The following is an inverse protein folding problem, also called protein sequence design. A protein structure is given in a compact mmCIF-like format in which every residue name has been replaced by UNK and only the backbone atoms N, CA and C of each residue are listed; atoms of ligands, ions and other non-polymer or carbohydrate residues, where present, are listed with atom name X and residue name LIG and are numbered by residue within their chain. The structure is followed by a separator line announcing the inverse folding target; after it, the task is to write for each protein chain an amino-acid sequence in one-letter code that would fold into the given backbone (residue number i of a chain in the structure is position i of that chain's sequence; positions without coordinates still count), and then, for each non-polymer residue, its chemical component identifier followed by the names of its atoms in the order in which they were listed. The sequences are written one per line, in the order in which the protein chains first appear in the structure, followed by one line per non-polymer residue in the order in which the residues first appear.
data_IF_097614789230
#
_entry.id   IF_097614789230
#
_cell.length_a   1.000
_cell.length_b   1.000
_cell.length_c   1.000
_cell.angle_alpha   90.00
_cell.angle_beta   90.00
_cell.angle_gamma   90.00
#
_symmetry.space_group_name_H-M   'P 1'
#
loop_
_entity.id
_entity.type
_entity.pdbx_description
1 polymer ?
#
# COMPACT_ATOMS: atom_id res chain seq x y z
N UNK A 1 -10.64 -1.10 -9.12
CA UNK A 1 -10.41 -1.76 -7.68
C UNK A 1 -9.08 -0.58 -6.92
N UNK A 2 -8.06 -0.67 -8.06
CA UNK A 2 -6.72 0.29 -7.29
C UNK A 2 -7.07 1.48 -7.28
N UNK A 3 -7.79 2.32 -8.04
CA UNK A 3 -8.46 3.60 -7.34
C UNK A 3 -9.11 3.02 -5.99
N UNK A 4 -9.82 2.40 -5.76
CA UNK A 4 -10.61 2.60 -4.42
C UNK A 4 -9.30 2.36 -3.63
N UNK A 5 -8.78 1.27 -3.91
CA UNK A 5 -7.77 1.00 -2.71
C UNK A 5 -6.88 2.53 -2.50
N UNK A 6 -6.63 3.46 -3.27
CA UNK A 6 -5.78 4.37 -3.20
C UNK A 6 -6.91 5.39 -2.41
N UNK A 7 -8.17 5.35 -2.79
CA UNK A 7 -8.78 6.44 -1.68
C UNK A 7 -8.52 5.97 -0.12
N UNK A 8 -8.91 4.36 -0.05
CA UNK A 8 -8.96 4.27 1.09
C UNK A 8 -7.36 4.06 2.29
N UNK A 9 -6.70 3.92 1.64
CA UNK A 9 -4.84 4.10 1.84
C UNK A 9 -4.55 5.47 2.67
N UNK A 10 -4.89 6.81 0.80
CA UNK A 10 -5.08 7.75 1.46
C UNK A 10 -5.94 8.23 2.81
N UNK A 11 -7.16 7.67 2.95
CA UNK A 11 -7.97 8.16 4.17
C UNK A 11 -7.20 7.94 5.67
N UNK A 12 -6.65 6.21 5.45
CA UNK A 12 -6.36 6.00 6.83
C UNK A 12 -4.37 6.06 6.93
N UNK A 13 -4.12 7.06 6.09
CA UNK A 13 -3.02 7.58 6.26
C UNK A 13 -2.34 7.89 7.39
N UNK A 14 -3.23 8.62 8.34
CA UNK A 14 -3.21 9.54 9.69
C UNK A 14 -2.66 7.70 10.72
N UNK A 15 -2.60 6.91 10.64
CA UNK A 15 -2.53 6.29 11.30
C UNK A 15 -2.01 4.64 10.82
N UNK A 16 -0.74 4.54 11.09
CA UNK A 16 0.64 3.84 10.66
C UNK A 16 -0.24 1.90 10.59
N UNK A 17 -0.85 1.75 11.65
CA UNK A 17 -1.16 0.14 11.67
C UNK A 17 -2.38 0.26 10.88
N UNK A 18 -3.23 1.12 11.04
CA UNK A 18 -4.30 0.88 10.03
C UNK A 18 -3.84 0.75 8.74
N UNK A 19 -3.02 1.97 8.09
CA UNK A 19 -2.58 1.82 7.09
C UNK A 19 -1.83 0.47 6.63
N UNK A 20 -1.08 0.06 7.67
CA UNK A 20 -0.45 -1.45 7.06
C UNK A 20 -1.53 -2.30 6.82
N UNK A 21 -2.52 -2.56 7.80
CA UNK A 21 -3.37 -3.46 7.77
C UNK A 21 -4.52 -3.51 6.46
N UNK A 22 -4.69 -1.92 6.15
CA UNK A 22 -5.16 -2.05 4.84
C UNK A 22 -4.49 -2.46 3.61
N UNK A 23 -3.17 -1.76 3.38
CA UNK A 23 -2.19 -2.25 2.52
C UNK A 23 -1.96 -3.99 2.25
N UNK A 24 -1.90 -4.45 3.65
CA UNK A 24 -1.53 -5.82 3.37
C UNK A 24 -2.92 -6.54 2.24
N UNK A 25 -3.86 -6.01 3.29
CA UNK A 25 -5.00 -6.65 2.73
C UNK A 25 -5.37 -6.48 1.00
N UNK A 26 -5.06 -4.88 0.61
CA UNK A 26 -5.13 -4.75 -0.49
C UNK A 26 -3.92 -5.22 -1.55
N UNK A 27 -3.24 -6.30 -0.97
CA UNK A 27 -2.06 -6.59 -1.83
C UNK A 27 -2.29 -7.58 -1.79
N UNK A 28 -3.19 -8.33 -0.95
CA UNK A 28 -4.08 -9.89 -1.36
C UNK A 28 -5.02 -10.25 -2.43
N UNK A 29 -5.53 -8.99 -2.48
CA UNK A 29 -6.54 -8.69 -3.33
C UNK A 29 -6.36 -8.65 -4.82
N UNK A 30 -5.37 -7.82 -5.22
CA UNK A 30 -5.21 -6.91 -5.82
C UNK A 30 -4.29 -8.15 -7.20
N UNK A 31 -4.66 -8.04 -8.30
CA UNK A 31 -3.50 -8.73 -9.21
C UNK A 31 -2.37 -8.63 -9.48
N UNK A 32 -1.25 -9.14 -9.68
CA UNK A 32 -0.02 -8.92 -9.78
C UNK A 32 0.49 -7.30 -10.59
N UNK A 33 -0.06 -7.00 -11.44
CA UNK A 33 0.50 -5.90 -12.31
C UNK A 33 -0.57 -4.48 -11.29
N UNK A 34 -1.57 -4.69 -10.84
CA UNK A 34 -2.04 -3.83 -10.23
C UNK A 34 -1.21 -3.63 -8.51
N UNK A 35 -0.71 -4.32 -8.18
CA UNK A 35 0.22 -5.01 -6.84
C UNK A 35 1.79 -3.77 -6.94
N UNK A 36 2.17 -3.85 -8.41
CA UNK A 36 3.05 -3.60 -8.95
C UNK A 36 2.89 -1.46 -8.73
N UNK A 37 1.81 -1.17 -9.53
CA UNK A 37 1.26 0.13 -9.58
C UNK A 37 0.93 0.59 -8.03
N UNK A 38 0.32 -0.29 -7.50
CA UNK A 38 0.28 0.26 -5.94
C UNK A 38 1.63 0.26 -5.38
N UNK A 39 2.31 -0.30 -5.56
CA UNK A 39 3.56 0.03 -4.75
C UNK A 39 4.07 1.19 -5.40
N UNK A 40 4.67 1.25 -6.22
CA UNK A 40 4.95 2.85 -7.33
C UNK A 40 4.12 3.77 -6.57
N UNK A 41 2.94 4.05 -6.41
CA UNK A 41 1.80 5.23 -6.08
C UNK A 41 2.36 5.29 -4.55
N UNK A 42 2.46 3.80 -3.80
CA UNK A 42 2.73 4.13 -2.05
C UNK A 42 4.12 4.92 -2.01
N UNK A 43 5.02 4.47 -2.60
CA UNK A 43 6.53 4.73 -2.31
C UNK A 43 6.20 6.53 -2.80
N UNK A 44 5.72 7.17 -4.07
CA UNK A 44 6.02 8.05 -4.50
C UNK A 44 5.07 8.79 -3.15
N UNK A 45 3.96 8.16 -2.75
CA UNK A 45 3.06 9.38 -2.02
C UNK A 45 3.72 9.49 -0.33
N UNK A 46 3.40 7.79 -0.12
CA UNK A 46 3.89 8.09 1.98
C UNK A 46 5.89 7.34 2.15
N UNK A 47 6.71 7.54 0.84
CA UNK A 47 7.80 6.63 0.88
C UNK A 47 8.34 6.95 2.43
N UNK A 48 8.71 8.39 2.38
CA UNK A 48 9.19 9.08 3.49
C UNK A 48 8.40 8.63 4.90
N UNK A 49 7.37 8.65 4.77
CA UNK A 49 7.23 8.81 6.15
C UNK A 49 6.81 6.84 6.43
N UNK A 50 6.66 6.36 5.65
CA UNK A 50 5.94 4.79 5.84
C UNK A 50 7.55 3.68 5.07
N UNK A 51 8.11 4.04 4.96
CA UNK A 51 9.21 3.63 4.02
C UNK A 51 9.45 1.98 4.40
N UNK A 52 9.48 1.83 6.18
CA UNK A 52 9.47 0.65 6.79
C UNK A 52 8.37 0.13 6.44
N UNK A 53 7.45 0.24 6.78
CA UNK A 53 5.99 0.00 6.72
C UNK A 53 5.62 -0.43 4.95
N UNK A 54 6.31 0.07 3.63
CA UNK A 54 5.98 -0.54 2.62
C UNK A 54 6.97 -1.59 2.36
N UNK A 55 8.25 -1.40 2.71
CA UNK A 55 8.84 -2.14 2.64
C UNK A 55 8.79 -3.98 3.34
N UNK A 56 8.57 -3.53 4.18
CA UNK A 56 7.87 -5.16 4.93
C UNK A 56 6.49 -5.84 4.39
N UNK A 57 5.68 -4.78 4.03
CA UNK A 57 4.47 -5.11 3.24
C UNK A 57 4.82 -6.10 1.76
N UNK A 58 5.42 -5.03 0.86
CA UNK A 58 5.87 -5.66 -0.57
C UNK A 58 7.07 -6.65 -0.56
N UNK A 59 7.65 -6.63 0.79
CA UNK A 59 8.80 -7.25 0.07
C UNK A 59 8.40 -8.64 0.11
N UNK A 60 7.45 -9.94 0.28
CA UNK A 60 7.21 -11.33 0.14
C UNK A 60 6.31 -11.01 -1.05
N UNK A 61 6.05 -9.87 -1.78
CA UNK A 61 5.36 -10.22 -3.29
C UNK A 61 5.47 -9.96 -4.14
N UNK A 62 6.63 -9.70 -4.23
CA UNK A 62 7.54 -9.13 -6.05
C UNK A 62 8.62 -10.07 -5.83
#
# INVERSE_FOLDING_TARGET
MLEYVKLILSKVSFQKELFEKELRKAIEMLVPDEVVQLKDWCYNQFGEVYQVVLNRCFSGTI
#
